data_IF_122697055777
#
_entry.id   IF_122697055777
#
_cell.length_a   1.000
_cell.length_b   1.000
_cell.length_c   1.000
_cell.angle_alpha   90.00
_cell.angle_beta   90.00
_cell.angle_gamma   90.00
#
_symmetry.space_group_name_H-M   'P 1'
#
loop_
_entity.id
_entity.type
_entity.pdbx_description
1 polymer ?
#
# COMPACT_ATOMS: atom_id res chain seq x y z
N UNK A 1 37.14 21.72 30.23
CA UNK A 1 36.26 20.88 29.09
C UNK A 1 35.52 19.38 29.18
N UNK A 2 34.91 19.66 29.83
CA UNK A 2 33.60 18.33 30.38
C UNK A 2 32.26 18.59 29.45
N UNK A 3 31.87 17.82 28.49
CA UNK A 3 30.86 17.95 28.24
C UNK A 3 29.82 17.22 29.32
N UNK A 4 28.88 17.38 29.22
CA UNK A 4 27.64 16.39 30.27
C UNK A 4 26.52 15.80 29.37
N UNK A 5 26.51 14.94 29.66
CA UNK A 5 25.74 14.12 28.69
C UNK A 5 24.17 14.54 29.06
N UNK A 6 23.36 15.47 27.87
CA UNK A 6 21.97 15.59 28.31
C UNK A 6 21.34 15.01 27.67
N UNK A 7 20.81 13.78 27.87
CA UNK A 7 19.88 12.58 27.68
C UNK A 7 18.72 13.16 26.78
N UNK A 8 19.16 12.10 26.03
CA UNK A 8 18.02 12.35 24.60
C UNK A 8 16.09 12.87 25.11
N UNK A 9 15.29 13.67 25.29
CA UNK A 9 14.57 14.44 25.81
C UNK A 9 13.57 12.83 25.16
N UNK A 10 12.21 12.11 25.92
CA UNK A 10 11.62 11.35 25.44
C UNK A 10 10.48 12.44 23.96
N UNK A 11 10.84 11.58 23.10
CA UNK A 11 9.44 12.48 21.78
C UNK A 11 7.97 12.46 22.36
N UNK A 12 7.49 14.24 22.34
CA UNK A 12 6.49 14.12 22.94
C UNK A 12 5.30 13.29 22.22
N UNK A 13 4.58 13.21 23.06
CA UNK A 13 3.55 11.99 22.14
C UNK A 13 2.59 12.73 21.21
N UNK A 14 2.62 12.28 20.54
CA UNK A 14 1.96 12.64 19.41
C UNK A 14 0.30 12.54 19.40
N UNK A 15 -0.21 13.96 20.05
CA UNK A 15 -1.60 13.79 20.15
C UNK A 15 -2.81 15.19 19.93
N UNK A 16 -2.59 15.71 18.95
CA UNK A 16 -2.80 17.49 18.15
C UNK A 16 -4.02 16.38 17.63
N UNK A 17 -5.25 16.10 18.36
CA UNK A 17 -6.37 16.23 17.39
C UNK A 17 -6.72 17.22 16.48
N UNK A 18 -6.45 17.28 15.27
CA UNK A 18 -6.86 17.98 14.75
C UNK A 18 -8.39 18.45 14.62
N UNK A 19 -8.57 19.56 14.97
CA UNK A 19 -10.67 20.11 14.95
C UNK A 19 -10.42 20.84 13.98
N UNK A 20 -11.28 20.54 13.12
CA UNK A 20 -11.88 20.83 11.71
C UNK A 20 -12.77 22.35 11.94
N UNK A 21 -12.59 23.87 12.03
CA UNK A 21 -13.60 24.66 12.39
C UNK A 21 -14.37 24.78 10.76
N UNK A 22 -15.54 25.04 11.42
CA UNK A 22 -16.33 25.02 10.11
C UNK A 22 -17.39 25.90 10.25
N UNK A 23 -17.80 26.63 9.42
CA UNK A 23 -19.12 27.80 9.73
C UNK A 23 -20.63 26.93 9.11
N UNK A 24 -21.25 27.33 9.82
CA UNK A 24 -23.16 26.67 9.59
C UNK A 24 -23.57 27.55 8.73
N UNK A 25 -24.55 27.58 8.64
CA UNK A 25 -25.55 28.49 7.65
C UNK A 25 -25.46 29.65 8.36
N UNK A 26 -25.84 30.02 9.09
CA UNK A 26 -25.59 31.22 9.78
C UNK A 26 -24.09 32.16 10.63
N UNK A 27 -23.07 31.55 9.57
CA UNK A 27 -21.99 31.70 10.32
C UNK A 27 -21.29 32.11 10.87
N UNK A 28 -21.51 30.73 12.11
CA UNK A 28 -20.98 30.35 13.71
C UNK A 28 -20.33 29.40 13.36
N UNK A 29 -19.00 29.38 13.93
CA UNK A 29 -17.90 28.66 14.05
C UNK A 29 -18.62 26.90 14.69
N UNK A 30 -18.03 25.51 13.96
CA UNK A 30 -18.85 24.70 14.21
C UNK A 30 -17.50 23.56 14.56
N UNK A 31 -17.07 23.44 15.67
CA UNK A 31 -15.77 22.40 15.66
C UNK A 31 -16.62 21.02 15.47
N UNK A 32 -16.33 20.57 14.31
CA UNK A 32 -15.88 19.32 13.51
C UNK A 32 -14.44 18.31 14.26
N UNK A 33 -15.07 17.49 15.09
CA UNK A 33 -14.70 16.29 15.70
C UNK A 33 -14.19 15.66 14.14
N UNK A 34 -13.53 15.43 13.81
CA UNK A 34 -12.91 14.14 12.99
C UNK A 34 -13.14 12.65 13.45
N UNK A 35 -13.92 11.91 13.07
CA UNK A 35 -14.16 11.04 13.75
C UNK A 35 -12.62 10.37 13.75
N UNK A 36 -11.85 9.84 14.25
CA UNK A 36 -10.38 9.14 13.66
C UNK A 36 -10.70 7.60 13.52
N UNK A 37 -10.80 7.87 12.23
CA UNK A 37 -11.06 6.38 11.71
C UNK A 37 -9.93 5.74 12.30
N UNK A 38 -10.24 4.61 12.80
CA UNK A 38 -9.36 3.38 13.43
C UNK A 38 -8.95 2.52 12.10
N UNK A 39 -7.51 2.66 11.55
CA UNK A 39 -6.60 1.96 10.46
C UNK A 39 -6.54 0.64 10.82
N UNK A 40 -7.80 -0.22 9.83
CA UNK A 40 -7.58 -1.60 10.16
C UNK A 40 -6.58 -2.09 9.44
N UNK A 41 -5.44 -3.47 10.16
CA UNK A 41 -4.37 -3.37 9.54
C UNK A 41 -4.13 -5.16 9.77
N UNK A 42 -4.00 -5.61 8.28
CA UNK A 42 -3.96 -6.63 8.21
C UNK A 42 -3.12 -7.47 7.73
N UNK A 43 -2.13 -8.37 8.44
CA UNK A 43 -0.73 -8.96 7.85
C UNK A 43 -0.60 -10.13 7.79
N UNK A 44 -0.33 -10.64 6.74
CA UNK A 44 0.06 -12.21 6.42
C UNK A 44 2.00 -12.22 5.97
N UNK A 45 2.25 -13.15 6.97
CA UNK A 45 3.67 -13.71 7.00
C UNK A 45 4.29 -14.77 6.23
N UNK A 46 4.76 -14.82 5.24
CA UNK A 46 5.09 -16.02 4.59
C UNK A 46 4.01 -16.63 3.63
N UNK A 47 3.18 -16.29 3.61
CA UNK A 47 2.10 -16.76 2.68
C UNK A 47 2.44 -17.81 1.67
N UNK A 48 1.64 -18.79 1.07
CA UNK A 48 1.84 -19.73 -0.04
C UNK A 48 1.76 -19.35 -1.37
N UNK A 49 2.54 -19.17 -2.52
CA UNK A 49 2.08 -18.93 -3.70
C UNK A 49 1.81 -19.98 -4.56
N UNK A 50 0.44 -19.37 -5.73
CA UNK A 50 0.33 -18.19 -5.80
C UNK A 50 -0.38 -17.59 -4.63
N UNK A 51 -0.50 -16.03 -4.16
CA UNK A 51 -1.10 -15.21 -3.09
C UNK A 51 -2.34 -15.29 -3.90
N UNK A 52 -3.45 -15.02 -2.85
CA UNK A 52 -4.87 -14.03 -3.17
C UNK A 52 -4.96 -13.86 -1.73
N UNK A 53 -5.70 -12.70 -2.02
CA UNK A 53 -6.08 -12.13 -0.57
C UNK A 53 -7.92 -11.43 -1.12
N UNK A 54 -8.46 -11.69 -0.16
CA UNK A 54 -9.94 -11.06 -0.48
C UNK A 54 -10.13 -9.80 -0.01
N UNK A 55 -10.08 -9.03 -0.70
CA UNK A 55 -10.31 -7.64 -0.33
C UNK A 55 -11.99 -7.51 0.60
N UNK A 56 -12.03 -6.38 1.84
CA UNK A 56 -13.24 -6.43 2.35
C UNK A 56 -14.51 -6.16 1.50
N UNK A 57 -15.44 -5.73 1.94
CA UNK A 57 -16.55 -5.17 1.57
C UNK A 57 -16.25 -3.51 1.60
N UNK A 58 -16.76 -3.18 0.37
CA UNK A 58 -16.29 -1.94 -0.26
C UNK A 58 -15.32 -1.46 -1.10
N UNK A 59 -14.56 -2.17 -1.05
CA UNK A 59 -13.06 -2.84 -2.48
C UNK A 59 -12.10 -1.64 -1.90
N UNK A 60 -11.29 -1.83 -2.48
CA UNK A 60 -10.17 -0.82 -2.70
C UNK A 60 -9.73 0.67 -2.25
N UNK A 61 -10.72 1.10 -1.90
CA UNK A 61 -10.96 2.91 -2.12
C UNK A 61 -9.66 3.48 -1.21
N UNK A 62 -9.18 5.05 -1.46
CA UNK A 62 -8.21 5.53 -0.46
C UNK A 62 -9.49 6.05 0.59
N UNK A 63 -8.52 6.00 1.88
CA UNK A 63 -6.85 6.05 1.98
C UNK A 63 -6.53 4.79 1.93
N UNK A 64 -6.54 3.76 1.43
CA UNK A 64 -6.60 2.27 1.57
C UNK A 64 -5.12 1.87 0.91
N UNK A 65 -3.88 1.42 1.35
CA UNK A 65 -2.68 1.03 1.09
C UNK A 65 -2.47 -1.05 0.91
N UNK A 66 -1.79 -1.17 0.05
CA UNK A 66 -1.39 -2.69 -0.11
C UNK A 66 0.09 -2.14 0.02
N UNK A 67 0.43 -3.05 0.81
CA UNK A 67 2.17 -3.23 0.43
C UNK A 67 2.65 -4.89 0.32
N UNK A 68 3.53 -5.24 -0.57
CA UNK A 68 4.72 -6.45 -0.73
C UNK A 68 5.89 -6.24 -0.31
N UNK A 69 6.19 -7.16 0.30
CA UNK A 69 7.70 -7.52 0.77
C UNK A 69 7.97 -9.17 -0.36
N UNK A 70 8.66 -9.13 -1.59
CA UNK A 70 8.87 -9.94 -2.45
C UNK A 70 10.28 -10.14 -2.68
N UNK A 71 10.88 -11.62 -2.90
CA UNK A 71 12.04 -11.89 -3.43
C UNK A 71 11.93 -12.90 -4.54
N UNK A 72 12.12 -11.96 -5.56
CA UNK A 72 12.25 -12.76 -6.91
C UNK A 72 13.06 -14.16 -6.53
N UNK A 73 13.31 -15.59 -7.74
CA UNK A 73 13.83 -16.35 -7.67
C UNK A 73 15.09 -15.60 -8.62
N UNK A 74 16.29 -16.48 -8.44
CA UNK A 74 17.19 -16.65 -9.15
C UNK A 74 17.21 -16.19 -10.67
N UNK A 75 16.49 -17.56 -11.14
CA UNK A 75 15.85 -17.44 -12.10
C UNK A 75 14.42 -17.22 -13.11
N UNK A 76 14.03 -16.30 -12.02
CA UNK A 76 13.22 -15.76 -12.07
C UNK A 76 12.91 -15.05 -13.82
N UNK A 77 11.83 -15.55 -14.04
CA UNK A 77 11.21 -15.31 -15.58
C UNK A 77 10.14 -13.82 -15.37
N UNK A 78 9.50 -13.94 -14.36
CA UNK A 78 8.54 -13.12 -14.26
C UNK A 78 7.83 -13.45 -12.95
N UNK A 79 7.14 -11.73 -12.28
CA UNK A 79 6.08 -12.21 -11.30
C UNK A 79 5.23 -11.00 -11.62
N UNK A 80 4.01 -10.89 -11.21
CA UNK A 80 2.91 -9.92 -10.98
C UNK A 80 2.42 -9.87 -9.83
N UNK A 81 1.96 -8.44 -9.40
CA UNK A 81 0.92 -8.07 -8.46
C UNK A 81 0.01 -7.16 -8.80
N UNK A 82 -1.11 -7.71 -8.52
CA UNK A 82 -2.70 -7.60 -9.38
C UNK A 82 -3.55 -6.76 -8.31
N UNK A 83 -4.66 -5.99 -8.79
CA UNK A 83 -5.94 -5.59 -8.09
C UNK A 83 -6.81 -6.40 -8.96
N UNK A 84 -7.85 -6.84 -8.75
CA UNK A 84 -8.69 -8.08 -9.20
C UNK A 84 -10.08 -7.30 -9.26
N UNK A 85 -11.16 -7.22 -10.27
CA UNK A 85 -12.72 -6.77 -10.22
C UNK A 85 -13.22 -8.11 -10.94
N UNK A 86 -14.20 -8.65 -10.13
CA UNK A 86 -15.05 -9.42 -11.16
C UNK A 86 -14.12 -10.91 -11.87
N UNK A 87 -13.10 -10.92 -11.68
CA UNK A 87 -12.22 -11.92 -12.29
C UNK A 87 -11.29 -10.88 -13.64
N UNK A 88 -11.48 -9.31 -13.73
CA UNK A 88 -10.69 -8.74 -14.79
C UNK A 88 -9.46 -8.35 -14.15
N UNK A 89 -8.20 -7.68 -14.40
CA UNK A 89 -7.32 -7.13 -13.96
C UNK A 89 -7.87 -5.52 -14.21
N UNK A 90 -7.92 -5.46 -12.81
CA UNK A 90 -8.35 -3.40 -12.53
C UNK A 90 -6.59 -3.07 -12.52
N UNK A 91 -6.33 -3.75 -11.79
CA UNK A 91 -4.95 -3.42 -11.72
C UNK A 91 -3.51 -4.19 -12.56
N UNK A 92 -2.75 -4.23 -13.31
CA UNK A 92 -1.57 -5.53 -13.64
C UNK A 92 -0.20 -4.36 -13.52
N UNK A 93 0.51 -4.69 -12.03
CA UNK A 93 1.87 -4.63 -12.01
C UNK A 93 2.41 -5.72 -12.29
N UNK A 94 3.15 -6.10 -13.91
CA UNK A 94 4.28 -6.93 -13.72
C UNK A 94 5.68 -6.78 -14.03
N UNK A 95 6.66 -7.49 -13.68
CA UNK A 95 8.17 -7.56 -13.32
C UNK A 95 8.51 -8.77 -14.77
N UNK A 96 9.22 -8.41 -15.69
CA UNK A 96 9.77 -9.33 -16.40
C UNK A 96 11.35 -9.29 -16.41
N UNK A 97 12.03 -10.31 -15.75
CA UNK A 97 13.31 -10.22 -15.69
C UNK A 97 14.18 -10.85 -17.25
N UNK A 98 15.09 -9.95 -17.05
CA UNK A 98 15.52 -10.52 -18.39
C UNK A 98 16.66 -11.80 -18.36
N UNK A 99 16.86 -12.17 -19.66
CA UNK A 99 17.31 -13.89 -19.99
C UNK A 99 18.80 -13.13 -19.88
N UNK A 100 19.22 -14.41 -19.06
CA UNK A 100 21.07 -14.39 -18.67
C UNK A 100 21.83 -14.06 -20.03
N UNK A 101 21.28 -14.27 -21.24
CA UNK A 101 22.04 -14.11 -22.46
C UNK A 101 21.98 -12.34 -23.07
N UNK A 102 20.93 -11.61 -22.80
CA UNK A 102 21.14 -10.05 -23.03
C UNK A 102 21.74 -9.26 -22.02
N UNK A 103 22.94 -8.37 -22.15
CA UNK A 103 23.74 -7.62 -21.53
C UNK A 103 22.83 -6.50 -20.22
N UNK A 104 22.09 -6.42 -20.21
CA UNK A 104 21.37 -5.48 -19.12
C UNK A 104 20.31 -6.28 -18.60
N UNK A 105 20.01 -5.77 -17.12
CA UNK A 105 18.36 -6.47 -16.41
C UNK A 105 18.15 -4.65 -15.79
N UNK A 106 16.91 -4.18 -16.00
CA UNK A 106 16.27 -3.43 -15.86
C UNK A 106 15.43 -3.46 -14.85
N UNK A 107 15.62 -3.49 -13.48
CA UNK A 107 14.73 -3.70 -12.50
C UNK A 107 14.99 -2.30 -11.37
N UNK A 108 13.54 -2.33 -11.26
CA UNK A 108 13.46 -0.78 -10.51
C UNK A 108 12.07 -1.25 -9.39
N UNK A 109 12.26 -0.80 -7.84
CA UNK A 109 11.58 -0.57 -7.10
C UNK A 109 12.27 -0.50 -5.72
N UNK A 110 12.92 0.70 -5.75
CA UNK A 110 13.85 1.00 -3.73
C UNK A 110 12.77 1.99 -3.19
N UNK A 111 12.06 2.03 -2.40
CA UNK A 111 11.23 2.82 -1.51
C UNK A 111 10.89 4.70 -2.02
N UNK A 112 11.01 4.52 -3.13
CA UNK A 112 10.32 5.94 -3.74
C UNK A 112 9.25 5.75 -4.63
N UNK A 113 8.22 6.53 -4.70
CA UNK A 113 7.24 6.64 -5.47
C UNK A 113 7.33 6.59 -7.12
N UNK A 114 7.59 5.37 -7.22
CA UNK A 114 8.32 4.45 -8.60
C UNK A 114 7.69 5.21 -9.72
N UNK A 115 5.88 4.69 -9.38
CA UNK A 115 4.93 4.74 -10.28
C UNK A 115 3.72 5.32 -9.53
N UNK A 116 2.70 6.24 -10.16
CA UNK A 116 1.21 6.57 -9.92
C UNK A 116 0.68 6.45 -11.35
N UNK A 117 -0.33 5.27 -10.86
CA UNK A 117 -1.58 4.72 -11.61
C UNK A 117 -2.45 5.73 -11.44
N UNK A 118 -3.44 6.35 -12.34
CA UNK A 118 -4.25 7.06 -12.22
C UNK A 118 -5.54 5.73 -12.74
N UNK A 119 -6.29 6.04 -11.75
CA UNK A 119 -7.81 5.39 -12.74
C UNK A 119 -8.43 6.00 -14.01
N UNK A 120 -8.79 4.89 -15.06
CA UNK A 120 -9.42 5.39 -16.31
C UNK A 120 -10.24 6.16 -15.73
N UNK A 121 -11.22 6.69 -16.82
CA UNK A 121 -12.50 7.40 -17.02
C UNK A 121 -13.58 6.14 -16.29
N UNK A 122 -14.25 6.06 -15.90
CA UNK A 122 -15.14 4.96 -15.18
C UNK A 122 -15.04 4.23 -14.73
N UNK A 123 -13.87 4.07 -14.20
CA UNK A 123 -12.72 2.94 -13.73
C UNK A 123 -13.84 3.19 -11.86
N UNK A 124 -14.21 2.22 -11.01
CA UNK A 124 -14.56 2.12 -10.00
C UNK A 124 -13.88 1.50 -8.93
N UNK A 125 -13.01 1.34 -7.79
CA UNK A 125 -11.70 1.22 -7.14
C UNK A 125 -12.39 0.53 -6.45
N UNK A 126 -13.83 0.76 -6.06
CA UNK A 126 -15.02 0.05 -5.16
C UNK A 126 -15.33 -1.33 -5.27
N UNK A 127 -14.97 -1.71 -6.68
CA UNK A 127 -15.11 -3.27 -7.50
C UNK A 127 -13.59 -4.23 -7.15
N UNK A 128 -12.87 -3.30 -7.02
CA UNK A 128 -11.93 -4.65 -6.74
C UNK A 128 -12.16 -5.26 -5.51
N UNK A 129 -12.02 -7.07 -6.13
CA UNK A 129 -12.49 -7.91 -4.83
C UNK A 129 -11.66 -8.43 -4.58
N UNK A 130 -10.23 -8.66 -4.87
CA UNK A 130 -8.99 -9.42 -4.46
C UNK A 130 -7.92 -8.88 -4.98
N UNK A 131 -6.88 -9.17 -4.79
CA UNK A 131 -5.64 -8.64 -4.64
C UNK A 131 -4.94 -10.32 -5.13
N UNK A 132 -4.20 -10.33 -5.84
CA UNK A 132 -3.26 -11.75 -6.33
C UNK A 132 -1.59 -11.06 -6.37
N UNK A 133 -0.46 -11.72 -5.87
CA UNK A 133 0.50 -12.05 -6.24
C UNK A 133 0.93 -13.70 -7.20
N UNK A 134 1.90 -13.44 -7.88
CA UNK A 134 2.04 -14.68 -9.23
C UNK A 134 3.38 -14.60 -9.58
N UNK A 135 3.81 -15.96 -10.01
CA UNK A 135 4.90 -15.88 -10.80
C UNK A 135 6.31 -16.23 -9.72
N UNK A 136 7.44 -16.07 -10.39
CA UNK A 136 9.14 -16.40 -10.12
C UNK A 136 9.23 -15.86 -8.60
N UNK A 137 8.27 -15.34 -7.68
CA UNK A 137 9.11 -15.10 -6.34
C UNK A 137 8.41 -15.69 -5.27
N UNK A 138 9.07 -15.56 -4.00
CA UNK A 138 8.51 -15.73 -2.60
C UNK A 138 7.74 -14.74 -2.19
N UNK A 139 6.65 -13.99 -1.76
CA UNK A 139 5.94 -13.29 -0.95
C UNK A 139 6.32 -13.80 0.45
N UNK A 140 7.26 -12.46 1.04
CA UNK A 140 7.71 -13.03 2.52
C UNK A 140 6.87 -11.50 3.14
N UNK A 141 5.56 -10.60 2.92
CA UNK A 141 4.78 -10.12 3.86
C UNK A 141 3.98 -9.49 2.76
N UNK A 142 2.77 -9.69 3.31
CA UNK A 142 1.86 -8.58 2.91
C UNK A 142 1.07 -7.87 3.34
N UNK A 143 0.38 -6.54 3.33
CA UNK A 143 0.53 -5.77 4.35
C UNK A 143 -0.81 -5.05 4.03
N UNK A 144 -1.79 -4.80 4.23
CA UNK A 144 -3.38 -4.27 3.95
C UNK A 144 -3.91 -3.04 5.22
N UNK A 145 -4.08 -2.14 4.71
CA UNK A 145 -4.54 -0.96 5.28
C UNK A 145 -5.60 -0.04 5.06
N UNK A 146 -6.82 -0.25 5.89
CA UNK A 146 -7.96 -0.07 5.51
C UNK A 146 -8.14 1.40 5.91
#
# INVERSE_FOLDING_TARGET
MIWEDLGQLPNPPDHRRLITVRLNENGEPILVEQEKREEKITAVERPLMPFTWAVPDGGFVSPQTVRFTLTPFVSAKRFSCNLMSGGEHFFHFRVDFHNANEKSSKVDVDGSPYIKFAYRNGDNPAKIDRITVEGDCVLQRFVHKA
#
